data_IF_279205470882
#
_entry.id   IF_279205470882
#
_cell.length_a   1.000
_cell.length_b   1.000
_cell.length_c   1.000
_cell.angle_alpha   90.00
_cell.angle_beta   90.00
_cell.angle_gamma   90.00
#
_symmetry.space_group_name_H-M   'P 1'
#
loop_
_entity.id
_entity.type
_entity.pdbx_description
1 polymer ?
#
# COMPACT_ATOMS: atom_id res chain seq x y z
N UNK A 1 -12.42 -6.74 -0.38
CA UNK A 1 -10.93 -5.64 -1.04
C UNK A 1 -11.20 -4.42 -0.02
N UNK A 2 -10.31 -5.12 0.98
CA UNK A 2 -9.87 -4.50 2.16
C UNK A 2 -8.17 -4.36 2.09
N UNK A 3 -7.38 -4.28 1.26
CA UNK A 3 -6.23 -4.39 1.54
C UNK A 3 -5.28 -4.13 0.11
N UNK A 4 -4.22 -3.45 0.48
CA UNK A 4 -3.51 -3.46 -1.15
C UNK A 4 -3.22 -4.53 -1.46
N UNK A 5 -2.69 -5.80 -0.77
CA UNK A 5 -3.00 -7.07 -1.28
C UNK A 5 -3.74 -7.60 -1.74
N UNK A 6 -4.89 -6.81 -1.59
CA UNK A 6 -6.45 -7.75 -2.31
C UNK A 6 -6.35 -7.13 -3.68
N UNK A 7 -6.01 -5.69 -3.99
CA UNK A 7 -5.93 -4.72 -4.72
C UNK A 7 -4.95 -5.20 -6.20
N UNK A 8 -3.54 -5.66 -5.19
CA UNK A 8 -2.55 -6.90 -5.87
C UNK A 8 -2.98 -7.61 -6.70
N UNK A 9 -4.42 -8.50 -6.14
CA UNK A 9 -4.52 -9.62 -6.73
C UNK A 9 -5.86 -9.16 -7.98
N UNK A 10 -6.53 -8.25 -7.42
CA UNK A 10 -7.39 -7.66 -8.49
C UNK A 10 -6.32 -7.43 -9.90
N UNK A 11 -5.60 -6.78 -9.67
CA UNK A 11 -4.37 -6.32 -10.51
C UNK A 11 -3.82 -7.51 -11.76
N UNK A 12 -3.41 -8.52 -10.83
CA UNK A 12 -2.99 -9.56 -11.19
C UNK A 12 -4.17 -10.51 -12.06
N UNK A 13 -5.23 -10.54 -11.95
CA UNK A 13 -6.61 -10.82 -12.80
C UNK A 13 -6.15 -10.77 -13.80
N UNK A 14 -5.98 -9.10 -14.58
CA UNK A 14 -5.89 -8.98 -15.82
C UNK A 14 -4.00 -8.55 -16.18
N UNK A 15 -3.50 -9.71 -15.76
CA UNK A 15 -1.75 -9.76 -16.12
C UNK A 15 -0.98 -8.97 -15.57
N UNK A 16 -1.05 -7.98 -14.58
CA UNK A 16 -0.66 -6.50 -14.10
C UNK A 16 0.14 -7.22 -13.01
N UNK A 17 1.38 -7.31 -13.13
CA UNK A 17 2.10 -7.43 -11.82
C UNK A 17 2.99 -5.84 -11.54
N UNK A 18 3.18 -5.47 -10.18
CA UNK A 18 3.88 -4.32 -10.10
C UNK A 18 4.98 -4.52 -9.14
N UNK A 19 6.07 -4.27 -9.09
CA UNK A 19 7.05 -4.30 -8.14
C UNK A 19 8.48 -3.51 -9.06
N UNK A 20 8.45 -2.37 -8.13
CA UNK A 20 9.95 -1.04 -8.71
C UNK A 20 10.29 -1.50 -7.39
N UNK A 21 10.43 -2.29 -6.44
CA UNK A 21 11.07 -2.31 -5.32
C UNK A 21 11.01 -1.28 -3.93
N UNK A 22 10.33 0.11 -3.91
CA UNK A 22 9.95 0.87 -3.20
C UNK A 22 8.24 0.72 -2.81
N UNK A 23 7.36 0.98 -1.97
CA UNK A 23 6.61 0.64 -1.61
C UNK A 23 5.39 1.78 -2.39
N UNK A 24 5.83 2.42 -1.81
CA UNK A 24 5.66 4.01 -2.16
C UNK A 24 5.08 3.48 -3.53
N UNK A 25 6.47 3.32 -4.98
CA UNK A 25 6.16 3.59 -6.09
C UNK A 25 5.44 2.22 -6.61
N UNK A 26 5.00 1.33 -5.65
CA UNK A 26 4.58 0.27 -6.00
C UNK A 26 2.70 0.76 -5.87
N UNK A 27 2.67 1.38 -4.79
CA UNK A 27 1.09 1.96 -4.54
C UNK A 27 0.81 2.90 -5.58
N UNK A 28 1.90 3.99 -6.02
CA UNK A 28 1.70 4.81 -7.25
C UNK A 28 1.22 4.20 -8.52
N UNK A 29 2.02 3.25 -8.74
CA UNK A 29 2.07 2.43 -9.97
C UNK A 29 0.80 1.65 -10.54
N UNK A 30 0.67 1.21 -8.99
CA UNK A 30 -0.95 0.40 -9.24
C UNK A 30 -2.07 1.01 -8.85
N UNK A 31 -2.13 2.11 -9.01
CA UNK A 31 -3.00 3.63 -8.67
C UNK A 31 -2.96 4.13 -10.06
N UNK A 32 -2.42 4.14 -10.95
CA UNK A 32 -2.51 4.17 -12.66
C UNK A 32 -2.54 3.13 -13.51
N UNK A 33 -2.23 2.04 -13.09
CA UNK A 33 -2.89 0.77 -13.94
C UNK A 33 -4.32 0.67 -13.60
N UNK A 34 -4.74 0.90 -12.27
CA UNK A 34 -5.65 0.72 -11.61
C UNK A 34 -6.81 1.61 -12.07
N UNK A 35 -6.23 3.13 -12.85
CA UNK A 35 -7.38 4.08 -13.59
C UNK A 35 -6.96 3.92 -14.77
N UNK A 36 -5.86 3.27 -15.10
CA UNK A 36 -6.23 2.76 -17.17
C UNK A 36 -7.48 1.93 -17.12
N UNK A 37 -7.36 0.50 -16.25
CA UNK A 37 -8.45 -0.10 -16.47
C UNK A 37 -9.99 0.37 -15.95
N UNK A 38 -9.85 1.29 -15.19
CA UNK A 38 -11.00 2.15 -15.46
C UNK A 38 -11.65 2.88 -16.51
N UNK A 39 -10.67 3.73 -17.06
CA UNK A 39 -10.94 4.46 -18.18
C UNK A 39 -11.33 3.09 -19.50
N UNK A 40 -10.76 2.47 -19.40
CA UNK A 40 -10.95 1.31 -20.14
C UNK A 40 -12.01 1.00 -19.94
N UNK A 41 -13.12 1.13 -19.30
CA UNK A 41 -14.43 0.39 -18.81
C UNK A 41 -13.85 -1.45 -18.30
N UNK A 42 -13.12 -1.79 -18.37
CA UNK A 42 -12.75 -2.85 -17.40
C UNK A 42 -12.95 -3.12 -15.73
N UNK A 43 -12.97 -1.94 -15.45
CA UNK A 43 -13.65 -1.90 -13.69
C UNK A 43 -14.23 -1.01 -13.67
N UNK A 44 -15.73 -1.88 -12.78
CA UNK A 44 -16.68 -1.09 -12.46
C UNK A 44 -16.62 0.02 -11.43
N UNK A 45 -17.37 0.79 -11.59
CA UNK A 45 -17.23 1.82 -10.93
C UNK A 45 -17.13 1.93 -9.03
N UNK A 46 -17.42 1.01 -8.57
CA UNK A 46 -17.63 0.87 -7.08
C UNK A 46 -16.17 0.24 -6.54
N UNK A 47 -15.84 -1.18 -7.52
CA UNK A 47 -14.55 -1.47 -7.11
C UNK A 47 -13.62 -0.76 -7.75
N UNK A 48 -13.20 -0.13 -8.40
CA UNK A 48 -12.71 0.92 -8.94
C UNK A 48 -12.37 2.35 -7.67
N UNK A 49 -13.30 2.72 -7.16
CA UNK A 49 -13.82 3.48 -6.04
C UNK A 49 -12.85 3.05 -4.57
N UNK A 50 -13.25 1.91 -4.83
CA UNK A 50 -12.91 0.84 -3.26
C UNK A 50 -11.19 0.70 -3.33
N UNK A 51 -11.06 0.38 -4.53
CA UNK A 51 -9.33 -0.24 -4.83
C UNK A 51 -8.48 1.04 -4.37
N UNK A 52 -8.93 2.44 -5.27
CA UNK A 52 -8.32 3.74 -4.81
C UNK A 52 -8.66 4.19 -3.67
N UNK A 53 -9.42 3.96 -2.87
CA UNK A 53 -9.63 4.53 -1.45
C UNK A 53 -8.07 3.59 -0.66
N UNK A 54 -8.78 2.43 -0.93
CA UNK A 54 -7.62 1.67 -0.23
C UNK A 54 -5.23 2.38 -0.54
N UNK A 55 -5.55 2.31 -1.80
CA UNK A 55 -4.27 2.58 -2.05
C UNK A 55 -3.96 3.66 -1.32
N UNK A 56 -4.63 4.86 -1.97
CA UNK A 56 -4.46 6.24 -1.22
C UNK A 56 -4.46 6.43 0.60
N UNK A 57 -4.83 5.17 1.13
CA UNK A 57 -4.56 5.37 2.71
C UNK A 57 -3.64 4.56 3.23
N UNK A 58 -3.70 3.45 2.48
CA UNK A 58 -1.40 3.17 2.61
C UNK A 58 -0.96 4.03 2.09
N UNK A 59 -0.64 4.84 1.10
CA UNK A 59 0.28 5.50 0.14
C UNK A 59 0.38 7.01 1.69
N UNK A 60 -0.75 7.72 2.07
CA UNK A 60 -0.53 7.83 3.24
C UNK A 60 0.25 7.54 4.62
N UNK A 61 -0.15 6.66 4.71
CA UNK A 61 -0.09 5.38 5.70
C UNK A 61 2.26 5.66 5.94
N UNK A 62 2.30 4.96 4.50
CA UNK A 62 3.71 4.74 4.18
C UNK A 62 4.38 6.31 4.19
N UNK A 63 3.90 7.33 3.84
CA UNK A 63 4.27 9.19 3.73
C UNK A 63 4.14 9.78 4.90
N UNK A 64 3.58 8.96 6.25
CA UNK A 64 3.63 9.81 7.43
C UNK A 64 4.63 8.59 8.25
N UNK A 65 5.25 7.38 7.82
CA UNK A 65 6.17 6.33 8.59
C UNK A 65 7.47 6.80 8.23
N UNK A 66 7.65 7.37 6.90
CA UNK A 66 9.28 8.07 6.47
C UNK A 66 9.12 9.27 7.09
N UNK A 67 8.28 10.13 7.44
CA UNK A 67 8.49 11.73 8.50
C UNK A 67 8.69 11.53 9.69
N UNK A 68 8.57 10.30 10.18
CA UNK A 68 9.21 10.02 11.80
C UNK A 68 10.56 9.79 11.56
N UNK A 69 11.16 10.68 12.68
CA UNK A 69 12.60 10.38 12.58
C UNK A 69 12.67 9.10 13.34
N UNK A 70 13.57 8.37 12.59
CA UNK A 70 14.15 7.43 13.58
C UNK A 70 14.55 7.22 14.66
N UNK A 71 14.54 8.20 15.57
CA UNK A 71 15.06 8.76 16.72
C UNK A 71 13.95 8.26 17.97
N UNK A 72 12.57 8.58 17.63
CA UNK A 72 11.02 7.99 18.39
C UNK A 72 11.12 6.39 18.27
N UNK A 73 11.68 5.96 17.53
CA UNK A 73 11.58 4.29 17.63
C UNK A 73 13.08 3.31 18.05
N UNK A 74 13.68 4.57 18.22
CA UNK A 74 14.79 3.87 19.66
C UNK A 74 14.49 4.52 20.86
N UNK A 75 13.77 5.20 20.92
CA UNK A 75 13.60 5.55 22.63
C UNK A 75 12.45 4.24 23.30
N UNK A 76 11.52 4.22 22.35
CA UNK A 76 10.47 3.09 22.91
C UNK A 76 10.95 1.59 22.68
N UNK A 77 11.82 1.31 22.18
CA UNK A 77 13.08 -0.09 22.11
C UNK A 77 13.35 0.25 23.32
N UNK A 78 14.01 1.61 24.30
CA UNK A 78 15.40 1.65 25.22
C UNK A 78 13.90 1.75 26.60
N UNK A 79 12.81 1.88 26.41
CA UNK A 79 11.90 2.11 27.27
C UNK A 79 11.11 1.18 27.59
N UNK A 80 11.43 -0.49 27.57
CA UNK A 80 11.60 -1.23 28.40
C UNK A 80 10.59 -2.67 28.11
N UNK A 81 10.43 -3.19 27.29
CA UNK A 81 10.23 -4.48 27.46
C UNK A 81 11.37 -5.31 26.47
N UNK A 82 11.90 -6.25 27.78
CA UNK A 82 13.12 -7.01 27.42
C UNK A 82 12.53 -7.98 26.95
N UNK A 83 12.73 -8.79 25.83
CA UNK A 83 12.47 -9.68 24.90
C UNK A 83 12.90 -11.02 25.52
N UNK A 84 12.48 -11.30 26.36
CA UNK A 84 13.23 -13.00 27.00
C UNK A 84 13.01 -14.25 25.95
N UNK A 85 14.09 -14.83 25.38
CA UNK A 85 14.29 -15.86 24.39
C UNK A 85 14.47 -17.31 24.82
N UNK A 86 13.96 -17.46 26.19
CA UNK A 86 13.95 -18.55 26.78
C UNK A 86 12.46 -19.38 26.39
#
# INVERSE_FOLDING_TARGET
MNSVYDVQQLLKKYGIFVYLGKREYDIEMMEHELTGLFKHQLLDREIYARARSILKQELIKEKKEKQLPLSSKKEQVANGKEIDWR
#
